data_IF_625118916789
#
_entry.id   IF_625118916789
#
_cell.length_a   1.000
_cell.length_b   1.000
_cell.length_c   1.000
_cell.angle_alpha   90.00
_cell.angle_beta   90.00
_cell.angle_gamma   90.00
#
_symmetry.space_group_name_H-M   'P 1'
#
loop_
_entity.id
_entity.type
_entity.pdbx_description
1 polymer ?
#
# COMPACT_ATOMS: atom_id res chain seq x y z
N UNK A 1 -2.74 -2.77 12.59
CA UNK A 1 -1.95 -3.53 12.75
C UNK A 1 -0.56 -3.33 13.16
N UNK A 2 0.14 -2.65 12.29
CA UNK A 2 1.58 -2.48 13.02
C UNK A 2 1.77 -1.49 13.80
N UNK A 3 0.66 -0.57 14.23
CA UNK A 3 1.03 0.32 15.31
C UNK A 3 1.04 -0.47 16.75
N UNK A 4 0.20 -1.30 16.74
CA UNK A 4 0.22 -2.26 17.96
C UNK A 4 1.53 -3.35 18.10
N UNK A 5 2.01 -3.54 17.48
CA UNK A 5 3.32 -4.12 17.32
C UNK A 5 4.76 -3.22 17.25
N UNK A 6 4.18 -1.99 17.52
CA UNK A 6 5.33 -1.06 18.16
C UNK A 6 6.08 -0.18 16.66
N UNK A 7 5.43 -0.46 15.67
CA UNK A 7 5.79 1.09 14.35
C UNK A 7 5.32 1.71 15.09
N UNK A 8 6.19 2.80 14.80
CA UNK A 8 6.18 4.32 15.17
C UNK A 8 6.55 5.49 13.90
N UNK A 9 6.93 4.63 12.62
CA UNK A 9 6.76 5.59 11.12
C UNK A 9 6.53 4.71 10.20
N UNK A 10 5.71 5.42 9.38
CA UNK A 10 5.21 4.76 8.34
C UNK A 10 6.02 5.32 6.96
N UNK A 11 6.62 4.81 6.26
CA UNK A 11 7.09 5.11 5.31
C UNK A 11 6.14 5.37 4.12
N UNK A 12 5.39 6.38 2.90
CA UNK A 12 4.50 6.24 1.76
C UNK A 12 4.90 6.47 0.47
N UNK A 13 5.21 5.32 -0.33
CA UNK A 13 5.83 6.08 -1.63
C UNK A 13 4.48 6.28 -2.46
N UNK A 14 4.11 7.45 -2.63
CA UNK A 14 2.82 7.90 -3.37
C UNK A 14 2.92 8.38 -5.05
N UNK A 15 3.06 7.41 -5.66
CA UNK A 15 2.92 7.88 -6.86
C UNK A 15 1.75 8.52 -7.46
N UNK A 16 0.11 7.69 -6.89
CA UNK A 16 -1.07 8.24 -6.93
C UNK A 16 -2.18 7.75 -6.02
N UNK A 17 -3.19 8.49 -5.21
CA UNK A 17 -3.84 7.61 -4.74
C UNK A 17 -5.20 8.52 -5.04
N UNK A 18 -6.84 8.55 -4.60
CA UNK A 18 -7.48 8.85 -4.63
C UNK A 18 -7.71 10.05 -3.45
N UNK A 19 -8.24 11.44 -3.59
CA UNK A 19 -8.34 12.44 -2.75
C UNK A 19 -9.23 11.74 -1.37
N UNK A 20 -9.70 11.16 -1.30
CA UNK A 20 -10.20 10.21 -0.28
C UNK A 20 -9.44 9.39 0.71
N UNK A 21 -8.57 8.68 -0.12
CA UNK A 21 -7.01 8.14 0.50
C UNK A 21 -6.62 9.37 1.12
N UNK A 22 -5.98 9.87 0.50
CA UNK A 22 -5.39 11.26 0.42
C UNK A 22 -5.71 11.63 2.13
N UNK A 23 -7.07 11.89 2.25
CA UNK A 23 -7.68 12.60 3.20
C UNK A 23 -7.27 11.34 4.45
N UNK A 24 -7.58 10.10 4.29
CA UNK A 24 -7.30 9.06 5.50
C UNK A 24 -5.85 9.41 6.12
N UNK A 25 -4.68 9.60 4.75
CA UNK A 25 -3.40 9.89 5.06
C UNK A 25 -3.26 10.91 6.25
N UNK A 26 -3.77 12.14 5.26
CA UNK A 26 -3.78 13.56 6.14
C UNK A 26 -4.22 13.17 7.60
N UNK A 27 -5.12 12.17 8.09
CA UNK A 27 -5.57 12.14 9.43
C UNK A 27 -4.61 11.79 10.34
N UNK A 28 -3.79 10.63 9.73
CA UNK A 28 -2.80 9.85 10.59
C UNK A 28 -1.97 10.77 10.30
N UNK A 29 -0.96 11.84 9.25
CA UNK A 29 -0.39 12.56 9.21
C UNK A 29 -0.07 13.50 10.69
N UNK A 30 -1.56 14.12 11.14
CA UNK A 30 -1.66 14.66 12.42
C UNK A 30 -1.77 14.05 13.43
N UNK A 31 -1.89 12.91 13.53
CA UNK A 31 -1.48 11.89 14.84
C UNK A 31 -0.15 12.20 15.11
N UNK A 32 -0.07 12.47 16.67
CA UNK A 32 1.02 13.22 17.26
C UNK A 32 1.94 11.84 18.13
N UNK A 33 1.15 10.40 17.81
CA UNK A 33 2.33 9.22 18.31
C UNK A 33 2.76 8.56 17.30
N UNK A 34 2.84 8.79 15.55
CA UNK A 34 3.23 8.29 14.93
C UNK A 34 3.73 9.08 14.31
N UNK A 35 4.39 8.92 12.75
CA UNK A 35 4.98 9.44 11.63
C UNK A 35 4.34 9.27 10.68
N UNK A 36 4.42 9.86 9.81
CA UNK A 36 3.78 9.38 8.44
C UNK A 36 4.57 10.71 7.37
N UNK A 37 5.87 9.51 6.53
CA UNK A 37 6.83 9.78 5.87
C UNK A 37 6.22 9.88 4.54
N UNK A 38 6.11 10.60 3.59
CA UNK A 38 4.82 10.74 2.38
C UNK A 38 6.22 10.78 0.94
N UNK A 39 7.36 9.51 0.20
CA UNK A 39 7.81 9.74 -0.35
C UNK A 39 6.81 10.28 -1.87
N UNK A 40 7.49 11.41 -2.42
CA UNK A 40 6.98 11.73 -3.97
C UNK A 40 7.69 10.61 -4.57
N UNK A 41 6.94 9.87 -5.27
CA UNK A 41 6.79 8.86 -6.57
C UNK A 41 6.42 8.86 -7.58
N UNK A 42 6.31 10.31 -8.19
CA UNK A 42 5.28 10.09 -9.47
C UNK A 42 6.08 9.34 -10.92
N UNK A 43 5.22 9.62 -11.76
CA UNK A 43 6.53 9.30 -13.08
C UNK A 43 7.58 10.38 -13.45
N UNK A 44 8.29 8.91 -14.32
CA UNK A 44 9.85 9.64 -14.76
C UNK A 44 9.78 10.59 -15.25
N UNK A 45 10.28 11.68 -15.48
CA UNK A 45 10.28 12.95 -15.77
C UNK A 45 10.43 12.70 -17.58
N UNK A 46 9.73 13.11 -18.32
CA UNK A 46 9.48 12.92 -19.79
C UNK A 46 9.79 14.27 -20.96
N UNK A 47 11.04 14.35 -21.67
CA UNK A 47 10.85 15.16 -22.53
C UNK A 47 9.92 15.87 -23.49
N UNK A 48 9.79 17.17 -23.42
CA UNK A 48 8.57 17.23 -24.35
C UNK A 48 7.88 16.84 -25.82
N UNK A 49 9.19 15.92 -26.55
CA UNK A 49 9.21 15.10 -27.68
C UNK A 49 9.44 13.51 -27.25
N UNK A 50 9.07 13.25 -26.29
CA UNK A 50 9.38 11.86 -25.94
C UNK A 50 8.28 10.92 -26.75
N UNK A 51 8.59 10.25 -27.94
CA UNK A 51 7.22 9.51 -28.05
C UNK A 51 6.65 8.52 -27.58
N UNK A 52 5.34 7.93 -27.75
CA UNK A 52 4.92 6.78 -26.80
C UNK A 52 5.93 5.57 -26.97
N UNK A 53 6.54 4.93 -27.86
CA UNK A 53 7.22 4.32 -27.52
C UNK A 53 8.96 4.42 -26.60
N UNK A 54 9.16 5.38 -26.71
CA UNK A 54 10.54 5.91 -25.97
C UNK A 54 9.77 6.21 -24.22
N UNK A 55 8.54 6.45 -24.20
CA UNK A 55 8.34 6.47 -22.71
C UNK A 55 8.24 5.50 -21.44
N UNK A 56 9.51 5.65 -20.71
CA UNK A 56 9.84 4.55 -19.63
C UNK A 56 8.41 3.98 -18.99
N UNK A 57 7.80 5.11 -18.39
CA UNK A 57 6.80 5.03 -17.97
C UNK A 57 5.62 3.80 -18.18
N UNK A 58 5.73 3.50 -19.35
CA UNK A 58 5.22 2.09 -19.85
C UNK A 58 5.20 1.20 -19.82
N UNK A 59 6.80 0.54 -19.14
CA UNK A 59 7.70 -0.68 -18.88
C UNK A 59 7.97 -0.71 -17.47
N UNK A 60 7.46 0.41 -16.81
CA UNK A 60 8.08 0.17 -15.65
C UNK A 60 7.62 -0.74 -14.38
N UNK A 61 6.21 -1.42 -14.47
CA UNK A 61 5.72 -1.71 -13.36
C UNK A 61 5.91 -2.84 -12.30
N UNK A 62 6.62 -3.87 -12.73
CA UNK A 62 7.42 -4.66 -11.74
C UNK A 62 8.48 -4.02 -11.20
N UNK A 63 9.50 -2.99 -11.91
CA UNK A 63 10.71 -3.03 -11.71
C UNK A 63 10.61 -1.75 -10.62
N UNK A 64 9.23 -1.01 -10.53
CA UNK A 64 9.38 0.17 -9.61
C UNK A 64 8.97 -0.45 -7.99
N UNK A 65 8.31 -1.49 -8.10
CA UNK A 65 7.90 -2.00 -6.92
C UNK A 65 9.58 -2.28 -5.88
N UNK A 66 10.23 -2.94 -7.05
CA UNK A 66 11.88 -3.08 -6.20
C UNK A 66 12.83 -2.11 -5.81
N UNK A 67 12.45 -0.87 -6.90
CA UNK A 67 13.20 0.03 -6.60
C UNK A 67 12.69 0.76 -5.89
N UNK A 68 11.48 1.19 -5.31
CA UNK A 68 11.03 1.54 -4.18
C UNK A 68 11.28 0.92 -2.40
N UNK A 69 11.24 -0.61 -2.71
CA UNK A 69 11.98 -1.27 -1.47
C UNK A 69 13.19 -1.05 -1.62
N UNK A 70 14.13 -0.85 -2.11
CA UNK A 70 15.73 -0.83 -1.98
C UNK A 70 15.85 0.30 -1.48
N UNK A 71 15.15 1.65 -2.22
CA UNK A 71 15.35 3.51 -1.51
C UNK A 71 14.64 3.42 -0.27
N UNK A 72 13.60 2.83 0.46
CA UNK A 72 13.27 2.72 1.30
C UNK A 72 14.81 1.93 2.48
N UNK A 73 14.93 1.19 2.11
CA UNK A 73 15.61 0.13 2.88
C UNK A 73 17.29 1.18 2.94
N UNK A 74 17.60 1.76 1.97
CA UNK A 74 18.97 3.00 1.87
C UNK A 74 18.26 3.87 2.74
N UNK A 75 17.51 4.56 2.86
CA UNK A 75 16.78 5.44 3.34
C UNK A 75 16.70 5.33 4.97
N UNK A 76 16.76 4.11 5.19
CA UNK A 76 16.34 3.66 7.00
C UNK A 76 17.40 3.67 7.51
N UNK A 77 18.66 3.15 6.80
CA UNK A 77 20.08 2.81 7.29
C UNK A 77 20.34 3.87 7.98
N UNK A 78 21.16 3.15 9.27
CA UNK A 78 21.41 4.25 10.27
C UNK A 78 20.18 5.34 11.13
N UNK A 79 18.99 4.76 10.81
CA UNK A 79 17.94 5.36 11.18
C UNK A 79 16.85 4.44 11.98
N UNK A 80 16.77 3.02 11.69
CA UNK A 80 15.73 1.97 12.24
C UNK A 80 16.57 0.38 12.43
N UNK A 81 16.44 -0.17 13.50
CA UNK A 81 17.12 -1.17 14.00
C UNK A 81 15.95 -2.70 12.91
N UNK A 82 14.82 -1.88 12.60
CA UNK A 82 14.05 -3.39 11.92
C UNK A 82 13.16 -2.44 10.97
N UNK A 83 12.98 -2.93 9.48
CA UNK A 83 12.28 -2.17 8.57
C UNK A 83 11.48 -3.08 8.12
N UNK A 84 9.87 -2.90 8.36
CA UNK A 84 8.49 -4.23 7.46
C UNK A 84 8.42 -3.76 6.32
N UNK A 85 8.67 -4.37 5.01
CA UNK A 85 8.23 -4.08 3.84
C UNK A 85 7.23 -4.87 3.64
N UNK A 86 5.86 -3.44 3.51
CA UNK A 86 4.52 -4.25 2.97
C UNK A 86 4.14 -3.54 1.56
N UNK A 87 3.67 -4.32 0.78
CA UNK A 87 2.68 -3.78 -0.34
C UNK A 87 1.34 -3.56 1.04
N UNK A 88 0.19 -3.06 -0.72
CA UNK A 88 -0.92 -2.75 -0.60
C UNK A 88 -2.06 -3.20 -0.58
N UNK A 89 -1.64 -4.42 -1.31
CA UNK A 89 -2.89 -5.67 -1.13
C UNK A 89 -3.09 -6.21 -0.17
N UNK A 90 -2.45 -6.18 0.85
CA UNK A 90 -3.44 -6.71 2.33
C UNK A 90 -4.12 -5.53 2.78
N UNK A 91 -4.58 -5.08 2.17
CA UNK A 91 -6.07 -3.58 2.22
C UNK A 91 -7.18 -4.55 2.30
N UNK A 92 -8.18 -4.73 3.23
CA UNK A 92 -9.24 -4.80 3.06
C UNK A 92 -10.16 -3.15 2.62
N UNK A 93 -11.28 -3.51 1.48
CA UNK A 93 -11.93 -2.65 1.26
C UNK A 93 -13.55 -2.16 2.80
N UNK A 94 -13.22 -1.27 2.94
CA UNK A 94 -14.68 -0.77 3.61
C UNK A 94 -15.50 -0.11 2.59
N UNK A 95 -17.16 -0.23 3.06
CA UNK A 95 -17.88 0.24 2.42
C UNK A 95 -18.56 1.37 2.76
N UNK A 96 -17.32 2.34 3.04
CA UNK A 96 -17.58 3.77 3.79
C UNK A 96 -17.90 4.76 2.91
N UNK A 97 -18.79 5.89 3.23
CA UNK A 97 -19.06 6.97 2.18
C UNK A 97 -19.22 7.81 2.91
N UNK A 98 -18.34 7.47 4.39
CA UNK A 98 -17.94 8.74 5.69
C UNK A 98 -16.78 8.29 6.30
N UNK A 99 -15.60 8.85 6.72
CA UNK A 99 -14.80 8.12 7.42
C UNK A 99 -15.33 7.93 9.27
N UNK A 100 -16.18 8.37 9.44
CA UNK A 100 -17.12 7.90 10.78
C UNK A 100 -17.77 6.30 10.33
N UNK A 101 -17.95 6.08 9.68
CA UNK A 101 -18.92 4.72 8.94
C UNK A 101 -17.88 3.90 9.11
N UNK A 102 -16.45 3.68 9.10
CA UNK A 102 -15.06 2.89 9.27
C UNK A 102 -15.45 2.19 10.56
N UNK A 103 -15.75 1.07 10.44
CA UNK A 103 -15.87 -0.29 11.30
C UNK A 103 -14.51 -1.39 10.88
N UNK A 104 -14.06 -1.65 12.21
CA UNK A 104 -13.31 -3.13 11.93
C UNK A 104 -13.93 -4.26 12.70
N UNK A 105 -15.00 -4.29 12.60
CA UNK A 105 -15.80 -5.83 13.00
C UNK A 105 -16.55 -6.60 12.22
N UNK A 106 -15.82 -6.32 10.44
CA UNK A 106 -15.63 -7.00 9.54
C UNK A 106 -14.72 -7.74 9.41
N UNK A 107 -13.48 -7.90 10.28
CA UNK A 107 -12.65 -8.35 10.57
C UNK A 107 -12.34 -9.17 12.06
N UNK A 108 -13.40 -9.46 12.23
CA UNK A 108 -13.74 -10.11 13.74
C UNK A 108 -13.69 -11.94 13.07
N UNK A 109 -14.01 -12.00 11.96
CA UNK A 109 -13.80 -13.19 11.47
C UNK A 109 -13.40 -13.20 9.78
N UNK A 110 -12.77 -13.49 9.73
CA UNK A 110 -12.08 -13.76 7.96
C UNK A 110 -11.88 -14.67 7.42
N UNK A 111 -11.45 -15.25 6.16
CA UNK A 111 -10.71 -16.26 5.55
C UNK A 111 -9.40 -15.88 5.34
N UNK A 112 -8.57 -16.65 5.16
CA UNK A 112 -7.23 -16.70 5.36
C UNK A 112 -6.96 -18.23 4.24
N UNK A 113 -5.75 -18.14 3.55
CA UNK A 113 -4.68 -18.76 2.79
C UNK A 113 -4.68 -20.14 4.18
N UNK A 114 -4.93 -21.43 4.07
CA UNK A 114 -4.55 -22.44 4.46
C UNK A 114 -3.30 -22.52 3.92
N UNK A 115 -2.36 -22.55 2.85
CA UNK A 115 -1.32 -22.57 2.26
C UNK A 115 -0.52 -21.82 2.47
N UNK A 116 0.81 -22.85 3.63
CA UNK A 116 2.11 -22.24 3.77
C UNK A 116 2.86 -22.00 2.51
N UNK A 117 3.37 -20.62 2.22
CA UNK A 117 4.21 -20.63 0.75
C UNK A 117 5.64 -20.94 1.29
N UNK A 118 6.25 -21.30 0.16
CA UNK A 118 7.89 -21.69 0.25
C UNK A 118 8.13 -20.11 0.51
N UNK A 119 9.35 -19.85 0.80
CA UNK A 119 10.56 -19.05 1.16
C UNK A 119 10.30 -18.00 -0.51
N UNK A 120 10.08 -16.69 -0.88
CA UNK A 120 10.60 -16.04 -1.47
C UNK A 120 9.06 -16.17 -3.04
N UNK A 121 8.38 -16.68 -2.89
CA UNK A 121 7.32 -16.47 -3.29
C UNK A 121 6.07 -15.53 -2.97
N UNK A 122 5.28 -15.49 -2.12
CA UNK A 122 4.81 -14.40 -1.29
C UNK A 122 4.89 -13.94 -0.03
N UNK A 123 6.42 -14.36 0.47
CA UNK A 123 6.70 -13.34 1.48
C UNK A 123 6.71 -12.08 1.76
N UNK A 124 6.24 -11.83 2.91
CA UNK A 124 6.95 -10.50 3.08
C UNK A 124 8.23 -10.16 4.20
N UNK A 125 8.70 -9.21 3.80
CA UNK A 125 10.18 -9.01 4.23
C UNK A 125 10.01 -8.15 5.81
N UNK A 126 10.61 -8.35 6.91
CA UNK A 126 11.04 -7.30 7.60
C UNK A 126 12.93 -7.72 7.70
N UNK A 127 13.15 -6.79 7.54
CA UNK A 127 15.11 -6.64 7.52
C UNK A 127 15.58 -5.53 8.19
N UNK A 128 16.68 -6.24 8.41
CA UNK A 128 17.39 -4.98 9.25
C UNK A 128 18.35 -4.32 8.33
N UNK A 129 18.06 -2.94 8.03
CA UNK A 129 18.30 -2.19 6.53
C UNK A 129 19.87 -2.09 6.61
N UNK A 130 20.57 -2.15 8.08
CA UNK A 130 22.11 -2.22 7.74
C UNK A 130 22.61 -3.36 7.38
N UNK A 131 22.39 -4.44 6.88
CA UNK A 131 22.16 -5.96 6.36
C UNK A 131 21.92 -6.15 5.47
N UNK A 132 21.52 -5.60 3.96
CA UNK A 132 20.38 -5.53 3.02
C UNK A 132 21.10 -4.88 1.80
N UNK A 133 21.61 -5.42 1.22
CA UNK A 133 22.79 -4.70 -0.27
C UNK A 133 21.18 -4.53 -1.38
N UNK A 134 20.82 -5.34 -1.25
CA UNK A 134 19.56 -5.79 -2.18
C UNK A 134 18.60 -6.55 -2.01
N UNK A 135 17.68 -5.78 -2.41
CA UNK A 135 15.93 -6.52 -1.96
C UNK A 135 15.13 -6.84 -3.65
N UNK A 136 14.35 -7.98 -3.37
CA UNK A 136 13.35 -8.04 -3.96
C UNK A 136 11.61 -8.09 -3.42
N UNK A 137 10.53 -7.96 -4.31
CA UNK A 137 9.38 -7.61 -3.33
C UNK A 137 9.07 -8.94 -2.50
N UNK A 138 9.82 -10.35 -2.59
CA UNK A 138 9.39 -11.48 -1.56
C UNK A 138 10.58 -12.35 -1.22
N UNK A 139 11.88 -11.79 -0.82
CA UNK A 139 13.45 -12.20 -0.73
C UNK A 139 14.04 -11.00 -0.73
N UNK A 140 15.36 -11.12 -0.02
CA UNK A 140 16.23 -10.24 0.50
C UNK A 140 17.33 -11.10 -0.31
N UNK A 141 17.86 -10.62 -1.67
CA UNK A 141 18.86 -10.95 -2.94
C UNK A 141 20.00 -11.45 -2.65
N UNK A 142 20.72 -9.97 -1.53
CA UNK A 142 21.87 -10.08 -1.36
C UNK A 142 21.82 -9.45 -0.19
N UNK A 143 22.67 -9.44 1.01
CA UNK A 143 22.87 -9.31 2.32
C UNK A 143 24.38 -9.41 2.78
N UNK A 144 25.01 -7.86 3.06
CA UNK A 144 26.33 -7.62 3.76
C UNK A 144 26.83 -8.88 4.56
N UNK A 145 28.10 -9.41 3.75
CA UNK A 145 28.70 -10.47 4.59
C UNK A 145 29.59 -9.98 5.82
N UNK A 146 29.72 -10.96 6.95
CA UNK A 146 29.27 -12.32 6.72
C UNK A 146 27.24 -12.32 7.33
N UNK A 147 26.41 -13.30 7.07
CA UNK A 147 25.19 -13.43 7.11
C UNK A 147 25.48 -14.91 7.17
N UNK A 148 23.73 -15.18 8.38
CA UNK A 148 23.43 -16.25 8.68
C UNK A 148 22.09 -16.93 8.37
N UNK A 149 21.54 -17.42 7.16
CA UNK A 149 20.05 -17.46 7.20
C UNK A 149 19.49 -18.45 8.08
N UNK A 150 18.12 -18.43 8.94
CA UNK A 150 17.57 -19.16 9.86
C UNK A 150 16.28 -19.20 9.11
N UNK A 151 15.66 -20.56 8.77
CA UNK A 151 14.14 -20.87 8.53
C UNK A 151 13.79 -20.86 9.68
N UNK A 152 12.67 -19.97 10.34
CA UNK A 152 11.37 -20.30 11.45
C UNK A 152 10.49 -21.30 11.24
N UNK A 153 9.89 -22.19 11.72
CA UNK A 153 8.98 -22.78 11.69
C UNK A 153 7.58 -21.98 11.22
N UNK A 154 6.80 -22.11 10.51
CA UNK A 154 5.47 -21.46 10.15
C UNK A 154 4.18 -21.81 11.07
N UNK A 155 4.39 -22.01 12.23
CA UNK A 155 3.70 -22.41 13.20
C UNK A 155 4.22 -21.21 14.68
N UNK A 156 5.16 -20.88 14.56
CA UNK A 156 5.71 -20.14 15.40
C UNK A 156 5.84 -18.54 14.93
N UNK A 157 6.27 -17.96 13.50
CA UNK A 157 6.16 -16.89 13.22
C UNK A 157 5.06 -17.21 11.91
N UNK A 158 3.78 -15.98 12.26
CA UNK A 158 3.09 -16.45 10.76
C UNK A 158 2.78 -14.92 10.68
N UNK A 159 2.79 -14.32 9.26
CA UNK A 159 2.09 -13.22 8.22
C UNK A 159 1.01 -13.83 7.63
N UNK A 160 -0.11 -12.75 7.93
CA UNK A 160 -1.37 -12.97 7.55
C UNK A 160 -1.56 -12.13 6.29
N UNK A 161 -1.88 -12.81 5.37
CA UNK A 161 -2.02 -12.07 4.02
C UNK A 161 -3.54 -11.51 4.23
N UNK A 162 -3.91 -10.52 4.41
CA UNK A 162 -5.48 -9.82 4.36
C UNK A 162 -6.21 -9.40 2.68
N UNK A 163 -6.34 -10.01 2.19
CA UNK A 163 -6.89 -10.01 0.54
C UNK A 163 -8.36 -9.73 0.33
N UNK A 164 -8.17 -8.30 -0.26
CA UNK A 164 -9.68 -8.29 -0.34
C UNK A 164 -10.81 -9.38 -0.95
N UNK A 165 -9.86 -9.66 -2.71
CA UNK A 165 -10.43 -10.06 -3.71
C UNK A 165 -9.38 -11.22 -3.53
N UNK A 166 -10.26 -12.51 -3.73
CA UNK A 166 -8.98 -13.66 -3.82
C UNK A 166 -8.33 -13.41 -5.47
N UNK A 167 -7.27 -13.36 -5.90
CA UNK A 167 -6.55 -13.67 -6.92
C UNK A 167 -7.82 -14.51 -7.67
N UNK A 168 -7.93 -14.10 -9.09
CA UNK A 168 -8.44 -15.25 -10.33
C UNK A 168 -7.96 -16.23 -10.34
N UNK A 169 -6.13 -16.52 -10.09
CA UNK A 169 -5.88 -17.85 -10.53
C UNK A 169 -5.63 -18.09 -8.71
N UNK A 170 -6.36 -18.17 -7.75
CA UNK A 170 -6.40 -18.73 -6.64
C UNK A 170 -6.94 -20.19 -6.42
N UNK A 171 -6.11 -20.60 -6.39
CA UNK A 171 -6.59 -22.41 -6.81
C UNK A 171 -8.11 -22.20 -5.66
N UNK A 172 -9.79 -22.57 -5.85
CA UNK A 172 -10.63 -23.06 -5.37
C UNK A 172 -10.26 -23.87 -4.29
N UNK A 173 -10.72 -23.49 -3.10
CA UNK A 173 -11.19 -24.04 -1.77
C UNK A 173 -9.75 -24.14 -0.86
N UNK A 174 -8.90 -22.98 -0.70
CA UNK A 174 -7.44 -23.03 0.02
C UNK A 174 -7.74 -22.02 1.60
N UNK A 175 -8.99 -21.83 1.00
CA UNK A 175 -9.32 -20.52 2.73
C UNK A 175 -9.58 -20.93 3.67
N UNK A 176 -9.16 -21.21 5.31
CA UNK A 176 -9.89 -21.27 6.31
C UNK A 176 -10.27 -19.90 6.93
N UNK A 177 -11.67 -20.14 7.95
CA UNK A 177 -11.88 -19.07 8.83
C UNK A 177 -11.34 -19.14 9.59
N UNK A 178 -10.72 -17.85 10.39
CA UNK A 178 -9.63 -17.53 11.36
C UNK A 178 -10.64 -16.16 12.27
N UNK A 179 -10.20 -16.07 13.29
CA UNK A 179 -10.25 -14.80 14.49
C UNK A 179 -9.10 -14.66 14.97
N UNK A 180 -7.90 -15.14 14.47
CA UNK A 180 -6.83 -14.59 15.00
C UNK A 180 -6.47 -13.29 15.39
N UNK A 181 -6.97 -12.09 14.18
CA UNK A 181 -7.07 -10.72 14.38
C UNK A 181 -8.05 -9.82 15.59
N UNK A 182 -9.43 -10.55 15.74
CA UNK A 182 -10.37 -10.68 16.64
C UNK A 182 -10.05 -9.55 17.82
N UNK A 183 -8.74 -10.62 18.16
CA UNK A 183 -8.35 -9.37 19.38
C UNK A 183 -7.27 -8.34 19.96
N UNK A 184 -7.55 -7.81 18.25
CA UNK A 184 -6.87 -6.52 18.29
C UNK A 184 -8.27 -5.01 17.75
N UNK A 185 -9.54 -5.61 17.15
CA UNK A 185 -10.39 -4.90 17.50
C UNK A 185 -10.39 -3.54 17.91
N UNK A 186 -11.16 -4.04 19.20
CA UNK A 186 -11.23 -3.78 20.35
C UNK A 186 -10.04 -1.73 20.45
N UNK A 187 -9.22 -2.31 20.02
CA UNK A 187 -8.05 -1.32 20.36
C UNK A 187 -7.79 -0.52 18.99
N UNK A 188 -8.17 -1.13 17.49
CA UNK A 188 -7.78 -0.50 16.29
C UNK A 188 -9.24 0.20 16.29
N UNK A 189 -10.13 0.20 16.86
CA UNK A 189 -11.55 1.12 16.87
C UNK A 189 -11.64 1.66 18.01
N UNK A 190 -10.97 1.75 19.33
CA UNK A 190 -10.61 2.84 20.03
C UNK A 190 -9.89 3.98 19.43
N UNK A 191 -8.35 3.63 18.66
CA UNK A 191 -7.50 4.04 18.31
C UNK A 191 -7.87 5.00 17.17
N UNK A 192 -8.76 4.75 15.94
CA UNK A 192 -9.86 5.87 15.09
C UNK A 192 -10.53 6.08 15.48
N UNK A 193 -11.36 6.08 16.37
CA UNK A 193 -12.19 6.69 16.92
C UNK A 193 -11.44 8.27 17.78
N UNK A 194 -10.32 7.87 18.16
CA UNK A 194 -9.90 8.94 18.68
C UNK A 194 -9.01 9.76 17.14
N UNK A 195 -8.26 9.19 16.57
CA UNK A 195 -7.90 10.24 15.91
C UNK A 195 -8.87 10.79 14.98
N UNK A 196 -10.03 10.20 14.52
CA UNK A 196 -11.34 10.81 14.03
C UNK A 196 -11.87 11.74 14.45
N UNK A 197 -11.72 11.77 16.27
CA UNK A 197 -12.49 13.15 16.98
C UNK A 197 -11.33 14.13 16.89
N UNK A 198 -10.33 13.67 17.47
CA UNK A 198 -8.90 14.65 17.24
C UNK A 198 -8.64 15.77 16.15
N UNK A 199 -8.94 15.00 14.89
CA UNK A 199 -9.52 15.79 13.53
C UNK A 199 -10.55 16.53 13.21
N UNK A 200 -11.50 15.97 13.97
CA UNK A 200 -13.10 16.58 14.03
C UNK A 200 -12.68 18.01 14.56
N UNK A 201 -12.10 18.15 15.80
CA UNK A 201 -11.84 19.12 16.68
C UNK A 201 -11.04 19.62 15.85
N UNK A 202 -9.73 19.62 15.01
CA UNK A 202 -8.77 20.37 14.11
C UNK A 202 -9.70 20.86 13.23
N UNK A 203 -10.71 20.15 12.27
CA UNK A 203 -11.12 21.16 11.48
C UNK A 203 -12.35 21.97 11.87
N UNK A 204 -12.85 21.87 12.78
CA UNK A 204 -13.63 23.13 13.57
C UNK A 204 -12.96 24.73 13.72
N UNK A 205 -11.95 24.37 14.03
CA UNK A 205 -10.87 26.06 14.04
C UNK A 205 -10.25 26.19 12.68
N UNK A 206 -10.85 25.58 11.42
CA UNK A 206 -10.15 25.49 9.94
C UNK A 206 -11.50 26.46 9.15
N UNK A 207 -11.05 27.70 9.19
CA UNK A 207 -11.81 28.76 8.11
C UNK A 207 -11.71 28.31 6.55
N UNK A 208 -10.78 27.52 5.86
CA UNK A 208 -10.65 27.00 4.73
C UNK A 208 -11.30 25.47 4.48
N UNK A 209 -12.72 25.72 3.26
CA UNK A 209 -12.71 24.84 2.92
C UNK A 209 -12.08 23.78 1.59
N UNK A 210 -10.67 24.09 1.17
CA UNK A 210 -9.99 23.70 0.32
C UNK A 210 -8.99 22.35 0.84
N UNK A 211 -9.13 22.28 1.80
CA UNK A 211 -7.83 21.16 2.64
C UNK A 211 -8.53 19.91 2.43
N UNK A 212 -10.22 20.60 2.44
CA UNK A 212 -10.33 19.18 3.84
C UNK A 212 -11.54 18.28 3.26
N UNK A 213 -11.18 17.39 2.67
CA UNK A 213 -11.80 15.84 2.16
C UNK A 213 -12.28 14.85 2.80
N UNK A 214 -12.57 15.54 4.12
CA UNK A 214 -13.14 15.13 5.88
C UNK A 214 -14.89 15.75 5.71
N UNK A 215 -14.43 16.82 5.20
CA UNK A 215 -15.70 18.11 5.34
C UNK A 215 -17.12 17.55 4.40
N UNK A 216 -16.27 16.91 3.28
CA UNK A 216 -17.63 16.61 2.18
C UNK A 216 -18.32 15.25 2.64
N UNK A 217 -19.26 16.05 2.50
CA UNK A 217 -20.46 14.76 3.54
C UNK A 217 -20.53 12.85 2.55
N UNK A 218 -19.92 13.44 1.17
CA UNK A 218 -19.98 11.57 0.90
C UNK A 218 -18.54 11.70 0.18
N UNK A 219 -17.73 10.77 0.65
CA UNK A 219 -17.23 9.49 -0.51
C UNK A 219 -17.86 8.68 -1.64
N UNK A 220 -17.29 8.79 -2.63
CA UNK A 220 -17.87 8.18 -4.06
C UNK A 220 -17.62 6.65 -3.66
N UNK A 221 -16.50 5.95 -3.12
CA UNK A 221 -16.25 4.59 -2.62
C UNK A 221 -16.05 4.23 -3.56
N UNK A 222 -15.77 4.67 -4.58
CA UNK A 222 -15.07 3.88 -5.63
C UNK A 222 -14.30 2.79 -6.10
N UNK A 223 -13.72 2.69 -4.94
CA UNK A 223 -11.75 1.46 -4.93
C UNK A 223 -12.39 0.70 -5.50
N UNK A 224 -13.14 -0.35 -5.12
CA UNK A 224 -13.89 -1.70 -5.63
C UNK A 224 -14.05 -1.79 -7.30
N UNK A 225 -14.61 -0.69 -7.89
CA UNK A 225 -14.93 -0.78 -9.23
C UNK A 225 -13.89 -0.31 -10.20
N UNK A 226 -12.70 0.56 -9.64
CA UNK A 226 -11.55 0.96 -9.53
C UNK A 226 -10.36 0.08 -9.95
N UNK A 227 -10.31 -1.30 -8.75
CA UNK A 227 -9.51 -2.13 -8.79
C UNK A 227 -9.97 -3.10 -9.86
N UNK A 228 -11.50 -3.00 -10.56
CA UNK A 228 -11.97 -3.80 -11.66
C UNK A 228 -11.45 -3.50 -12.59
N UNK A 229 -11.26 -2.19 -13.05
CA UNK A 229 -11.13 -1.38 -14.90
C UNK A 229 -9.42 -1.95 -14.52
N UNK A 230 -9.20 -1.33 -13.73
CA UNK A 230 -7.54 -1.80 -13.90
C UNK A 230 -7.10 -3.19 -13.96
N UNK A 231 -7.48 -4.49 -12.76
CA UNK A 231 -7.18 -5.71 -12.86
C UNK A 231 -8.01 -5.91 -14.30
N UNK A 232 -9.02 -5.60 -14.97
CA UNK A 232 -9.46 -5.89 -16.01
C UNK A 232 -8.07 -5.19 -17.91
N UNK A 233 -8.13 -4.16 -17.20
CA UNK A 233 -7.31 -3.50 -18.06
C UNK A 233 -6.03 -4.05 -18.16
N UNK A 234 -5.59 -4.40 -17.29
CA UNK A 234 -4.33 -5.56 -17.13
C UNK A 234 -4.06 -6.81 -17.75
N UNK A 235 -5.38 -7.42 -17.74
CA UNK A 235 -5.75 -8.47 -18.12
C UNK A 235 -5.55 -8.43 -19.82
N UNK A 236 -6.48 -7.92 -20.11
CA UNK A 236 -6.24 -7.74 -21.40
C UNK A 236 -4.99 -6.79 -22.22
N UNK A 237 -3.91 -6.01 -21.12
CA UNK A 237 -2.45 -5.34 -21.87
C UNK A 237 -1.87 -6.79 -22.13
N UNK A 238 -1.96 -8.05 -21.11
CA UNK A 238 -1.21 -9.26 -21.00
C UNK A 238 -1.44 -9.99 -21.90
N UNK A 239 -2.80 -9.81 -23.02
CA UNK A 239 -2.76 -10.60 -23.80
C UNK A 239 -2.42 -10.05 -24.95
N UNK A 240 -1.75 -8.95 -25.26
CA UNK A 240 -0.68 -8.10 -26.32
C UNK A 240 0.51 -8.52 -26.18
N UNK A 241 0.98 -9.49 -26.73
CA UNK A 241 2.25 -9.58 -27.28
C UNK A 241 3.15 -8.90 -27.21
N UNK A 242 3.60 -7.34 -27.28
CA UNK A 242 4.36 -6.17 -27.30
C UNK A 242 4.01 -5.33 -26.42
N UNK A 243 3.61 -5.67 -25.47
CA UNK A 243 3.14 -4.42 -24.24
C UNK A 243 3.69 -5.06 -22.92
N UNK A 244 4.05 -3.80 -22.20
CA UNK A 244 4.30 -4.34 -20.81
C UNK A 244 2.81 -3.39 -20.10
N UNK A 245 2.35 -4.43 -19.71
CA UNK A 245 0.99 -4.23 -18.54
C UNK A 245 1.54 -3.55 -17.29
N UNK A 246 1.36 -2.10 -17.59
CA UNK A 246 1.69 -0.69 -16.34
C UNK A 246 0.60 -0.26 -15.69
N UNK A 247 0.60 0.04 -15.10
CA UNK A 247 -0.79 1.30 -14.22
C UNK A 247 -0.69 2.22 -14.95
N UNK A 248 0.50 2.66 -15.45
CA UNK A 248 -0.04 3.88 -16.20
C UNK A 248 -0.79 3.54 -17.31
N UNK A 249 -0.26 2.81 -18.28
CA UNK A 249 -1.15 2.75 -19.39
C UNK A 249 -3.13 2.29 -18.99
N UNK A 250 -3.28 1.78 -17.98
CA UNK A 250 -4.71 1.24 -17.06
C UNK A 250 -5.35 2.92 -16.70
N UNK A 251 -4.49 3.93 -15.79
CA UNK A 251 -5.03 4.82 -15.05
C UNK A 251 -5.77 6.01 -16.29
N UNK A 252 -5.47 6.16 -17.33
CA UNK A 252 -5.85 6.68 -18.47
C UNK A 252 -7.33 6.37 -18.99
N UNK A 253 -7.08 5.18 -18.44
CA UNK A 253 -8.62 4.60 -19.28
C UNK A 253 -9.99 4.37 -18.23
N UNK A 254 -10.12 4.26 -17.08
CA UNK A 254 -10.72 4.17 -16.38
C UNK A 254 -11.68 5.32 -15.97
N UNK A 255 -13.03 4.80 -16.32
CA UNK A 255 -14.56 5.25 -16.66
C UNK A 255 -14.81 5.47 -14.51
N UNK A 256 -14.34 4.75 -14.01
CA UNK A 256 -15.34 5.17 -12.53
C UNK A 256 -14.34 6.66 -11.85
N UNK A 257 -13.30 6.99 -12.24
CA UNK A 257 -12.82 8.00 -11.92
C UNK A 257 -11.54 8.69 -12.37
N UNK A 258 -12.33 10.05 -12.58
CA UNK A 258 -11.63 11.20 -13.76
C UNK A 258 -10.18 11.41 -12.87
N UNK A 259 -9.34 11.76 -13.99
CA UNK A 259 -7.96 12.48 -13.64
C UNK A 259 -7.91 13.39 -12.75
N UNK A 260 -8.52 14.18 -12.68
CA UNK A 260 -8.82 15.26 -11.73
C UNK A 260 -9.28 14.99 -10.09
N UNK A 261 -9.82 13.62 -10.03
CA UNK A 261 -9.63 13.06 -8.52
C UNK A 261 -8.79 12.48 -8.22
N UNK A 262 -7.46 12.30 -8.78
CA UNK A 262 -6.36 11.66 -8.13
C UNK A 262 -5.37 12.37 -7.57
N UNK A 263 -5.02 12.53 -6.41
CA UNK A 263 -3.71 13.22 -5.94
C UNK A 263 -2.20 12.47 -6.20
N UNK A 264 -2.21 12.62 -7.37
CA UNK A 264 -0.32 12.82 -7.65
C UNK A 264 0.45 13.06 -6.59
N UNK A 265 1.66 11.76 -6.70
CA UNK A 265 2.71 12.40 -5.70
C UNK A 265 3.64 13.14 -6.88
N UNK A 266 4.55 14.13 -6.44
CA UNK A 266 5.59 14.83 -7.13
C UNK A 266 6.65 13.83 -7.76
N UNK A 267 7.46 14.38 -8.55
CA UNK A 267 8.87 13.38 -9.29
C UNK A 267 9.93 13.83 -8.32
N UNK A 268 10.57 12.63 -7.45
CA UNK A 268 11.38 12.96 -6.91
C UNK A 268 12.75 11.81 -7.04
N UNK A 269 12.47 11.60 -8.43
CA UNK A 269 13.63 10.81 -9.63
C UNK A 269 14.52 11.22 -9.29
N UNK A 270 15.90 11.40 -8.45
CA UNK A 270 16.91 11.32 -8.53
C UNK A 270 17.48 11.13 -10.02
N UNK A 271 17.96 12.57 -10.76
CA UNK A 271 18.95 12.35 -11.93
C UNK A 271 20.04 11.94 -11.59
N UNK A 272 20.38 10.03 -11.61
CA UNK A 272 21.53 9.70 -11.38
C UNK A 272 22.34 10.78 -12.45
#
# INVERSE_FOLDING_TARGET
>A
MWINHGATKFIFYQQTVSKEVDALIRMYEHDKTIEIERVPWGTIPLSENTTEEEDPNKEIFRAEQVMVWNDCILRSRGKTEYLALADFDEHTYLKATNPTEIRFDDHYKFDVESKVYPKGLMSKAVVIPERVESQIVHETLRMEKPFKEHIVNPKTARLLHLRLQPMKHSMSGLYISTTEVAKYIPAWSRRYKKILNDEIERLKNLTSLAELTLKTKRWKNNGHEVMKETDSCFEALRSEEKVCPTQYRCLAHLQTMKYDEWVNGGSSWVAL
#
